data_IF_957456826595
#
_entry.id   IF_957456826595
#
_cell.length_a   1.000
_cell.length_b   1.000
_cell.length_c   1.000
_cell.angle_alpha   90.00
_cell.angle_beta   90.00
_cell.angle_gamma   90.00
#
_symmetry.space_group_name_H-M   'P 1'
#
loop_
_entity.id
_entity.type
_entity.pdbx_description
1 polymer ?
#
# COMPACT_ATOMS: atom_id res chain seq x y z
N UNK A 1 7.16 -9.18 0.55
CA UNK A 1 8.09 -7.86 0.32
C UNK A 1 7.87 -6.48 -0.81
N UNK A 2 6.96 -6.90 -2.19
CA UNK A 2 6.82 -6.26 -3.23
C UNK A 2 6.06 -5.54 -3.11
N UNK A 3 5.36 -5.25 -2.27
CA UNK A 3 4.31 -4.22 -2.06
C UNK A 3 4.82 -3.23 -1.52
N UNK A 4 5.37 -3.09 -0.41
CA UNK A 4 6.45 -2.07 0.40
C UNK A 4 7.30 -1.39 -0.70
N UNK A 5 7.72 -2.11 -1.61
CA UNK A 5 8.75 -1.59 -2.56
C UNK A 5 8.10 -0.79 -3.69
N UNK A 6 6.76 -1.51 -3.58
CA UNK A 6 6.19 -0.73 -5.03
C UNK A 6 5.48 0.66 -4.72
N UNK A 7 5.03 0.55 -3.06
CA UNK A 7 3.75 1.88 -2.91
C UNK A 7 5.63 2.54 -2.30
N UNK A 8 6.62 2.81 -2.20
CA UNK A 8 7.30 3.78 -1.64
C UNK A 8 7.92 4.16 -3.36
N UNK A 9 7.51 4.00 -4.36
CA UNK A 9 7.81 4.66 -5.74
C UNK A 9 6.57 6.05 -5.37
N UNK A 10 5.60 5.83 -4.68
CA UNK A 10 5.30 7.17 -4.77
C UNK A 10 5.00 7.93 -3.00
N UNK A 11 6.53 7.63 -2.27
CA UNK A 11 6.22 8.13 -1.64
C UNK A 11 7.36 9.18 -1.58
N UNK A 12 7.05 10.69 -1.60
CA UNK A 12 8.13 12.03 -1.21
C UNK A 12 8.27 12.58 -0.03
N UNK A 13 9.37 12.20 0.35
CA UNK A 13 9.82 12.88 2.09
C UNK A 13 10.27 14.17 2.04
N UNK A 14 10.07 14.85 0.93
CA UNK A 14 10.92 16.21 0.60
C UNK A 14 9.89 17.24 1.04
N UNK A 15 10.01 17.55 2.46
CA UNK A 15 8.70 18.77 2.54
C UNK A 15 8.85 20.13 2.00
N UNK A 16 9.96 20.41 1.39
CA UNK A 16 10.37 21.52 0.30
C UNK A 16 9.92 21.25 -0.94
N UNK A 17 9.49 20.48 -1.27
CA UNK A 17 8.58 19.71 -2.82
C UNK A 17 7.47 20.73 -2.96
N UNK A 18 7.36 20.94 -4.32
CA UNK A 18 6.62 21.78 -5.12
C UNK A 18 5.50 20.87 -5.52
N UNK A 19 4.46 21.85 -5.42
CA UNK A 19 2.80 21.24 -6.15
C UNK A 19 3.04 19.80 -7.22
N UNK A 20 3.43 20.71 -8.06
CA UNK A 20 4.24 19.25 -9.11
C UNK A 20 4.70 17.91 -8.45
N UNK A 21 5.75 17.75 -7.85
CA UNK A 21 6.53 16.97 -7.34
C UNK A 21 5.56 16.27 -6.36
N UNK A 22 4.52 16.35 -5.45
CA UNK A 22 3.35 16.37 -4.67
C UNK A 22 2.13 15.56 -5.32
N UNK A 23 1.93 15.97 -6.42
CA UNK A 23 0.76 15.30 -7.02
C UNK A 23 1.51 13.93 -7.90
N UNK A 24 3.31 13.98 -8.11
CA UNK A 24 3.47 12.82 -8.68
C UNK A 24 3.51 11.83 -7.52
N UNK A 25 3.97 11.87 -6.55
CA UNK A 25 4.26 11.51 -5.26
C UNK A 25 3.46 11.82 -4.14
N UNK A 26 1.94 11.41 -4.44
CA UNK A 26 1.17 11.70 -3.15
C UNK A 26 1.39 11.33 -1.84
N UNK A 27 2.40 10.85 -1.45
CA UNK A 27 2.76 10.37 0.41
C UNK A 27 3.97 10.91 0.31
N UNK A 28 3.26 11.35 1.99
CA UNK A 28 4.83 11.43 2.81
C UNK A 28 5.61 10.59 3.57
N UNK A 29 4.85 9.66 3.44
CA UNK A 29 4.90 8.09 3.75
C UNK A 29 3.94 7.36 3.38
N UNK A 30 4.52 6.07 3.86
CA UNK A 30 3.56 4.74 3.31
C UNK A 30 4.08 3.79 4.20
N UNK A 31 3.42 2.56 4.75
CA UNK A 31 3.83 1.32 5.09
C UNK A 31 2.90 0.09 4.41
N UNK A 32 3.24 -0.82 4.40
CA UNK A 32 2.59 -2.02 4.28
C UNK A 32 2.90 -3.11 4.90
N UNK A 33 2.02 -3.85 5.84
CA UNK A 33 2.26 -5.22 6.44
C UNK A 33 1.30 -5.88 5.81
N UNK A 34 2.24 -7.19 5.87
CA UNK A 34 1.43 -8.30 5.24
C UNK A 34 1.51 -9.83 5.88
N UNK A 35 0.43 -10.52 6.68
CA UNK A 35 0.51 -11.01 7.55
C UNK A 35 -0.59 -12.56 7.21
N UNK A 36 -0.12 -13.34 7.23
CA UNK A 36 -0.73 -14.48 6.86
C UNK A 36 -1.78 -14.62 7.91
N UNK A 37 -2.94 -15.28 7.85
CA UNK A 37 -4.52 -15.16 8.10
C UNK A 37 -4.44 -16.45 8.96
N UNK A 38 -4.31 -16.79 10.39
CA UNK A 38 -4.26 -18.46 11.05
C UNK A 38 -5.62 -18.80 10.87
N UNK A 39 -5.53 -20.08 10.47
CA UNK A 39 -6.19 -21.23 10.21
C UNK A 39 -6.51 -20.72 8.71
N UNK A 40 -6.10 -20.45 7.94
CA UNK A 40 -6.40 -20.04 6.44
C UNK A 40 -4.71 -20.67 5.72
N UNK A 41 -4.41 -21.82 4.72
CA UNK A 41 -3.55 -21.57 4.39
C UNK A 41 -3.34 -21.10 3.03
N UNK A 42 -2.27 -20.03 2.96
CA UNK A 42 -2.46 -19.44 1.61
C UNK A 42 -3.30 -18.19 1.83
N UNK A 43 -4.10 -17.44 2.09
CA UNK A 43 -4.50 -16.49 2.74
C UNK A 43 -3.64 -15.39 3.49
N UNK A 44 -3.49 -14.25 3.00
CA UNK A 44 -2.80 -13.08 3.63
C UNK A 44 -3.77 -11.99 3.57
N UNK A 45 -3.07 -11.15 5.31
CA UNK A 45 -3.93 -9.67 5.31
C UNK A 45 -3.00 -9.17 4.96
N UNK A 46 -3.13 -7.95 4.20
CA UNK A 46 -2.33 -6.33 3.99
C UNK A 46 -3.32 -5.39 4.54
N UNK A 47 -2.45 -4.92 5.42
CA UNK A 47 -2.50 -3.07 5.39
C UNK A 47 -1.81 -2.50 5.08
N UNK A 48 -2.58 -1.63 4.86
CA UNK A 48 -1.29 0.03 4.52
C UNK A 48 -1.93 1.12 5.31
N UNK A 49 -0.63 1.65 5.84
CA UNK A 49 -1.10 2.90 6.41
C UNK A 49 0.10 3.95 5.40
N UNK A 50 -1.08 5.09 5.19
CA UNK A 50 -0.70 5.98 4.08
C UNK A 50 -0.79 7.70 4.70
N UNK A 51 0.13 8.12 4.43
CA UNK A 51 0.36 9.75 5.33
C UNK A 51 0.58 10.55 3.94
N UNK A 52 -0.60 10.89 3.52
CA UNK A 52 -0.79 11.87 2.55
C UNK A 52 -0.27 13.47 2.66
N UNK A 53 0.50 14.25 1.68
CA UNK A 53 0.69 15.51 1.36
C UNK A 53 -0.58 16.55 1.46
N UNK A 54 -1.46 15.97 0.74
CA UNK A 54 -2.66 17.43 0.16
C UNK A 54 -3.89 16.84 1.47
N UNK A 55 -4.60 17.74 2.14
CA UNK A 55 -5.74 17.21 2.76
C UNK A 55 -6.34 16.37 2.19
N UNK A 56 -6.72 14.85 2.39
CA UNK A 56 -7.72 14.00 1.94
C UNK A 56 -9.06 14.84 2.54
N UNK A 57 -10.30 14.64 1.29
CA UNK A 57 -11.30 14.75 1.36
C UNK A 57 -12.32 13.45 1.43
N UNK A 58 -11.88 12.68 1.25
CA UNK A 58 -12.23 11.13 1.39
C UNK A 58 -10.97 9.85 0.75
N UNK A 59 -11.02 9.07 1.36
CA UNK A 59 -10.28 7.46 0.64
C UNK A 59 -11.11 6.39 0.69
N UNK A 60 -11.31 6.11 -0.61
CA UNK A 60 -12.26 4.65 -0.18
C UNK A 60 -11.58 3.32 -1.42
N UNK A 61 -11.11 2.48 -0.11
CA UNK A 61 -9.66 1.77 -0.92
C UNK A 61 -10.29 0.25 -0.95
N UNK A 62 -11.07 -0.75 -1.52
CA UNK A 62 -11.16 -1.97 -1.38
C UNK A 62 -10.39 -2.92 -2.53
N UNK A 63 -9.40 -3.64 -1.24
CA UNK A 63 -8.27 -4.76 -2.05
C UNK A 63 -8.79 -5.68 -1.77
N UNK A 64 -9.59 -6.41 -2.52
CA UNK A 64 -9.40 -8.05 -2.46
C UNK A 64 -8.53 -8.92 -3.16
N UNK A 65 -7.76 -9.60 -2.59
CA UNK A 65 -6.88 -10.66 -3.10
C UNK A 65 -7.27 -11.92 -2.49
N UNK A 66 -8.25 -12.85 -4.08
CA UNK A 66 -8.70 -14.36 -3.47
C UNK A 66 -6.91 -15.50 -4.22
N UNK A 67 -5.92 -15.37 -3.54
CA UNK A 67 -5.16 -16.73 -3.69
C UNK A 67 -5.65 -18.39 -3.32
N UNK A 68 -5.91 -18.93 -4.65
CA UNK A 68 -6.18 -20.02 -4.12
C UNK A 68 -4.55 -20.97 -4.82
N UNK A 69 -4.16 -21.40 -3.54
CA UNK A 69 -3.43 -22.24 -4.12
C UNK A 69 -3.51 -23.76 -5.13
N UNK A 70 -3.21 -23.69 -6.45
CA UNK A 70 -3.15 -24.77 -7.53
C UNK A 70 -3.25 -26.08 -6.72
N UNK A 71 -4.30 -26.91 -6.33
CA UNK A 71 -3.91 -28.33 -5.86
C UNK A 71 -3.34 -29.13 -7.05
N UNK A 72 -1.99 -29.28 -6.99
CA UNK A 72 -1.57 -30.50 -8.24
C UNK A 72 -1.18 -30.42 -9.43
N UNK A 73 -0.47 -30.78 -9.87
CA UNK A 73 -0.23 -31.42 -11.26
C UNK A 73 1.33 -32.43 -10.44
#
# INVERSE_FOLDING_TARGET
RDLQKWIMGYVNTNEKSGHAARAERPFRNAKIMVEPVPGQAGAYQAVAYLQPWLQMESLTASLRTVARIPEGS
#
